data_IF_732083009440
#
_entry.id   IF_732083009440
#
_cell.length_a   1.000
_cell.length_b   1.000
_cell.length_c   1.000
_cell.angle_alpha   90.00
_cell.angle_beta   90.00
_cell.angle_gamma   90.00
#
_symmetry.space_group_name_H-M   'P 1'
#
loop_
_entity.id
_entity.type
_entity.pdbx_description
1 polymer ?
#
# COMPACT_ATOMS: atom_id res chain seq x y z
N UNK A 1 -4.32 -38.02 10.95
CA UNK A 1 -3.85 -37.01 11.49
C UNK A 1 -4.98 -36.06 11.81
N UNK A 2 -5.77 -35.38 12.52
CA UNK A 2 -6.74 -34.10 12.82
C UNK A 2 -5.91 -33.07 12.39
N UNK A 3 -6.00 -31.85 11.68
CA UNK A 3 -5.38 -30.65 11.28
C UNK A 3 -6.93 -29.77 11.94
N UNK A 4 -7.32 -29.35 13.13
CA UNK A 4 -8.43 -28.16 13.67
C UNK A 4 -7.38 -27.15 15.13
N UNK A 5 -8.25 -25.91 14.69
CA UNK A 5 -7.59 -24.72 15.91
C UNK A 5 -8.98 -24.01 15.85
N UNK A 6 -9.14 -22.87 17.15
CA UNK A 6 -9.93 -22.49 16.80
C UNK A 6 -9.13 -21.03 17.51
N UNK A 7 -10.11 -19.74 16.81
CA UNK A 7 -9.38 -18.13 17.02
C UNK A 7 -10.15 -17.68 18.29
N UNK A 8 -9.25 -17.31 18.72
CA UNK A 8 -10.03 -16.61 19.91
C UNK A 8 -10.42 -15.29 19.56
N UNK A 9 -11.87 -14.65 20.39
CA UNK A 9 -12.45 -13.75 19.68
C UNK A 9 -11.32 -12.44 19.19
N UNK A 10 -10.14 -12.55 20.31
CA UNK A 10 -9.60 -11.02 20.32
C UNK A 10 -8.58 -11.77 18.55
N UNK A 11 -8.79 -12.41 17.81
CA UNK A 11 -7.91 -12.89 16.70
C UNK A 11 -8.99 -12.87 15.79
N UNK A 12 -10.20 -12.39 15.78
CA UNK A 12 -11.49 -12.35 14.71
C UNK A 12 -11.01 -11.29 13.87
N UNK A 13 -11.62 -11.02 12.92
CA UNK A 13 -10.84 -9.80 12.23
C UNK A 13 -11.08 -8.31 12.72
N UNK A 14 -10.17 -7.74 12.07
CA UNK A 14 -9.70 -6.24 12.27
C UNK A 14 -11.13 -5.78 11.32
N UNK A 15 -11.12 -4.26 11.64
CA UNK A 15 -12.02 -3.88 11.02
C UNK A 15 -11.71 -2.75 9.79
N UNK A 16 -11.59 -3.75 8.29
CA UNK A 16 -10.59 -3.49 7.42
C UNK A 16 -11.74 -3.13 6.32
N UNK A 17 -11.31 -1.81 5.80
CA UNK A 17 -12.16 -1.03 4.85
C UNK A 17 -10.95 -0.69 3.49
N UNK A 18 -11.90 -1.65 2.69
CA UNK A 18 -10.71 -0.57 1.05
C UNK A 18 -11.90 0.54 1.05
N UNK A 19 -10.82 1.70 0.37
CA UNK A 19 -11.49 2.96 0.12
C UNK A 19 -11.46 3.05 -1.21
N UNK A 20 -10.19 2.79 -2.04
CA UNK A 20 -9.70 2.85 -3.33
C UNK A 20 -8.99 1.76 -3.60
N UNK A 21 -8.61 1.56 -4.61
CA UNK A 21 -7.98 0.59 -6.08
C UNK A 21 -7.73 0.83 -6.69
N UNK A 22 -6.37 0.72 -7.27
CA UNK A 22 -5.58 1.45 -8.35
C UNK A 22 -4.62 0.86 -9.52
N UNK A 23 -4.62 0.42 -10.21
CA UNK A 23 -3.77 -0.39 -11.07
C UNK A 23 -3.54 0.52 -12.45
N UNK A 24 -2.33 0.89 -12.81
CA UNK A 24 -2.01 1.67 -14.24
C UNK A 24 -0.93 2.43 -14.66
N UNK A 25 -1.22 3.14 -15.70
CA UNK A 25 -0.39 4.03 -16.33
C UNK A 25 -0.45 5.28 -16.72
N UNK A 26 0.11 5.85 -15.15
CA UNK A 26 0.25 7.47 -15.14
C UNK A 26 1.05 8.30 -16.11
N UNK A 27 0.50 9.36 -16.73
CA UNK A 27 1.46 9.91 -17.24
C UNK A 27 1.07 11.61 -16.55
N UNK A 28 2.66 12.03 -16.02
CA UNK A 28 2.26 13.10 -15.08
C UNK A 28 2.16 14.33 -16.06
N UNK A 29 1.52 14.74 -16.01
CA UNK A 29 1.17 16.61 -17.06
C UNK A 29 1.66 17.36 -16.02
N UNK A 30 1.80 17.38 -14.47
CA UNK A 30 2.21 18.55 -13.87
C UNK A 30 3.80 17.72 -12.83
N UNK A 31 4.32 18.80 -12.39
CA UNK A 31 5.77 18.03 -11.98
C UNK A 31 5.87 17.84 -10.72
N UNK A 32 4.85 18.59 -9.54
CA UNK A 32 4.44 18.11 -8.37
C UNK A 32 2.95 17.51 -7.80
N UNK A 33 3.49 16.86 -6.94
CA UNK A 33 1.79 16.28 -6.39
C UNK A 33 2.31 16.09 -4.98
N UNK A 34 0.86 16.46 -4.39
CA UNK A 34 0.79 16.23 -2.43
C UNK A 34 -0.29 15.49 -2.31
N UNK A 35 -0.05 14.25 -1.25
CA UNK A 35 -1.05 13.03 -1.23
C UNK A 35 -1.02 13.58 -0.15
N UNK A 36 -2.21 14.08 0.56
CA UNK A 36 -2.84 14.04 2.39
C UNK A 36 -3.16 13.27 2.41
N UNK A 37 -2.70 11.87 3.33
CA UNK A 37 -3.37 10.80 3.83
C UNK A 37 -3.97 11.07 5.15
N UNK A 38 -4.98 12.26 5.48
CA UNK A 38 -5.14 12.77 6.63
C UNK A 38 -5.74 11.63 7.77
N UNK A 39 -6.27 10.75 6.84
CA UNK A 39 -7.34 9.73 7.57
C UNK A 39 -7.08 8.19 7.67
N UNK A 40 -6.57 8.30 6.51
CA UNK A 40 -6.52 6.57 5.79
C UNK A 40 -4.94 5.88 5.48
N UNK A 41 -4.41 4.44 5.19
CA UNK A 41 -3.32 4.10 4.90
C UNK A 41 -3.42 3.98 3.15
N UNK A 42 -2.20 4.18 3.27
CA UNK A 42 -1.74 3.98 1.25
C UNK A 42 -1.12 2.93 1.43
N UNK A 43 -0.75 2.04 0.58
CA UNK A 43 0.17 1.08 0.13
C UNK A 43 0.31 0.97 -1.24
N UNK A 44 1.42 1.86 -1.64
CA UNK A 44 1.97 1.56 -2.95
C UNK A 44 2.69 1.11 -3.58
N UNK A 45 2.87 0.47 -5.23
CA UNK A 45 4.07 -0.23 -5.95
C UNK A 45 3.91 0.39 -6.75
N UNK A 46 5.36 0.72 -7.24
CA UNK A 46 6.02 1.18 -8.40
C UNK A 46 6.47 -0.07 -8.90
N UNK A 47 5.80 -0.23 -10.37
CA UNK A 47 6.16 -1.18 -10.94
C UNK A 47 7.27 -1.38 -12.25
N UNK A 48 7.19 0.43 -13.08
CA UNK A 48 7.80 0.66 -13.38
C UNK A 48 8.14 2.18 -13.38
N UNK A 49 9.90 2.61 -13.74
CA UNK A 49 9.87 4.08 -13.63
C UNK A 49 10.74 3.95 -11.99
N UNK A 50 11.15 5.45 -12.42
CA UNK A 50 11.61 6.42 -10.97
C UNK A 50 10.91 7.37 -10.80
N UNK A 51 10.69 7.50 -9.28
CA UNK A 51 10.10 9.23 -8.58
C UNK A 51 10.46 9.40 -7.66
N UNK A 52 11.15 10.57 -8.05
CA UNK A 52 11.75 11.35 -6.62
C UNK A 52 10.45 11.71 -5.43
N UNK A 53 10.95 11.50 -4.28
CA UNK A 53 9.49 11.50 -3.97
C UNK A 53 10.23 12.12 -1.95
N UNK A 54 9.26 13.12 -1.32
CA UNK A 54 9.75 13.30 -0.14
C UNK A 54 8.20 13.43 1.01
N UNK A 55 9.14 12.86 2.05
CA UNK A 55 7.50 12.51 3.03
C UNK A 55 7.96 14.05 3.88
N UNK A 56 6.75 14.89 4.15
CA UNK A 56 6.64 15.72 5.02
C UNK A 56 7.76 16.86 4.30
N UNK A 57 8.59 17.37 5.19
CA UNK A 57 10.15 18.16 5.28
C UNK A 57 11.20 18.10 5.86
N UNK A 58 11.05 16.22 5.14
CA UNK A 58 12.78 15.46 4.76
C UNK A 58 13.25 15.91 3.64
N UNK A 59 14.21 15.28 3.43
CA UNK A 59 14.95 15.44 2.09
C UNK A 59 14.37 14.63 0.86
N UNK A 60 14.38 15.38 -0.34
CA UNK A 60 13.85 14.24 -1.56
C UNK A 60 15.00 13.01 -1.75
N UNK A 61 14.26 11.76 -2.68
CA UNK A 61 14.69 10.92 -2.05
C UNK A 61 14.12 10.34 -3.62
N UNK A 62 14.32 9.22 -4.50
CA UNK A 62 14.34 8.02 -5.31
C UNK A 62 13.45 6.95 -4.99
N UNK A 63 12.35 6.85 -5.13
CA UNK A 63 12.03 5.88 -5.07
C UNK A 63 11.97 5.25 -6.69
N UNK A 64 12.78 3.74 -6.89
CA UNK A 64 12.98 3.16 -7.63
C UNK A 64 11.65 1.72 -7.84
N UNK A 65 11.61 1.26 -9.38
CA UNK A 65 11.07 0.34 -9.65
C UNK A 65 11.06 -0.89 -8.69
N UNK A 66 10.02 -1.82 -8.63
CA UNK A 66 9.87 -3.22 -7.55
C UNK A 66 9.83 -2.73 -6.03
N UNK A 67 9.35 -1.85 -5.59
CA UNK A 67 9.43 -1.22 -4.11
C UNK A 67 7.82 -1.19 -3.82
N UNK A 68 7.37 -1.27 -2.38
CA UNK A 68 6.26 -1.14 -2.06
C UNK A 68 6.54 0.00 -1.06
N UNK A 69 6.12 0.72 -0.95
CA UNK A 69 5.45 1.72 0.25
C UNK A 69 4.35 2.25 0.92
N UNK A 70 4.37 1.93 2.20
CA UNK A 70 3.64 2.06 3.36
C UNK A 70 3.31 3.16 3.62
N UNK A 71 2.19 4.31 3.15
CA UNK A 71 1.77 5.69 4.43
C UNK A 71 0.92 5.57 5.57
N UNK A 72 1.32 5.89 6.51
CA UNK A 72 0.19 5.65 7.67
C UNK A 72 -0.57 6.95 7.93
N UNK A 73 -1.68 7.19 8.22
CA UNK A 73 -2.68 8.57 8.73
C UNK A 73 -1.68 9.62 9.07
N UNK A 74 -1.86 10.28 8.26
CA UNK A 74 -1.24 11.96 8.85
C UNK A 74 0.34 11.89 7.77
N UNK A 75 0.75 10.66 7.54
CA UNK A 75 1.45 11.21 6.50
C UNK A 75 1.05 11.72 5.79
N UNK A 76 2.02 13.38 4.91
CA UNK A 76 2.13 13.87 3.93
C UNK A 76 3.05 13.59 2.88
N UNK A 77 3.17 12.98 1.66
CA UNK A 77 4.24 12.80 0.65
C UNK A 77 3.93 13.63 -0.40
N UNK A 78 5.03 14.07 -1.12
CA UNK A 78 5.37 14.82 -2.30
C UNK A 78 5.88 14.32 -3.07
N UNK A 79 5.19 13.92 -4.59
CA UNK A 79 6.30 13.38 -5.16
C UNK A 79 6.77 14.61 -6.77
N UNK A 80 7.90 14.52 -6.81
CA UNK A 80 8.25 15.01 -8.07
C UNK A 80 8.37 13.98 -9.24
N UNK A 81 8.01 15.24 -10.44
CA UNK A 81 8.34 13.72 -11.46
C UNK A 81 8.55 14.91 -12.82
N UNK A 82 9.39 14.53 -13.30
CA UNK A 82 9.08 15.38 -15.19
C UNK A 82 8.02 15.67 -15.64
N UNK A 83 7.79 16.62 -16.48
CA UNK A 83 6.65 16.70 -17.01
C UNK A 83 6.60 15.09 -18.49
N UNK A 84 5.91 14.85 -18.39
CA UNK A 84 5.74 13.92 -19.84
C UNK A 84 6.04 12.33 -19.13
N UNK A 85 7.07 12.15 -18.41
CA UNK A 85 7.25 11.27 -17.67
C UNK A 85 6.21 10.34 -17.44
N UNK A 86 5.99 9.04 -17.81
CA UNK A 86 5.56 7.72 -17.28
C UNK A 86 5.48 6.72 -16.00
N UNK A 87 5.01 6.33 -15.69
CA UNK A 87 4.97 5.07 -14.23
C UNK A 87 4.04 4.53 -14.44
N UNK A 88 4.16 3.45 -13.88
CA UNK A 88 3.50 2.13 -14.13
C UNK A 88 3.32 1.94 -12.40
N UNK A 89 1.93 2.40 -11.87
CA UNK A 89 2.07 1.52 -10.27
C UNK A 89 0.61 1.54 -10.01
N UNK A 90 0.81 0.56 -8.75
CA UNK A 90 -0.42 0.23 -8.17
C UNK A 90 -0.86 0.86 -6.67
N UNK A 91 -1.83 1.25 -6.28
CA UNK A 91 -1.96 1.38 -4.78
C UNK A 91 -3.78 1.26 -4.44
N UNK A 92 -3.26 1.23 -3.17
CA UNK A 92 -4.75 0.86 -2.78
C UNK A 92 -4.75 2.23 -1.43
N UNK A 93 -5.72 2.60 -0.80
CA UNK A 93 -5.88 3.26 0.26
C UNK A 93 -7.49 2.48 0.88
N UNK A 94 -6.85 2.55 2.30
CA UNK A 94 -8.02 1.62 3.28
C UNK A 94 -7.76 2.55 4.49
N UNK A 95 -8.74 1.54 5.42
CA UNK A 95 -8.81 2.25 6.85
C UNK A 95 -8.51 0.72 7.44
N UNK A 96 -7.73 0.35 8.37
CA UNK A 96 -7.74 -0.36 9.47
C UNK A 96 -7.54 0.47 11.26
N UNK A 97 -8.73 -1.19 11.87
CA UNK A 97 -8.36 -0.77 13.02
C UNK A 97 -7.83 -2.03 13.94
N UNK A 98 -7.88 -1.42 15.56
CA UNK A 98 -7.35 -2.85 16.04
C UNK A 98 -6.05 -3.19 16.38
N UNK A 99 -5.56 -4.75 16.40
CA UNK A 99 -4.40 -5.46 16.19
C UNK A 99 -3.22 -4.92 15.05
N UNK A 100 -3.90 -5.43 13.48
CA UNK A 100 -3.60 -4.82 12.28
C UNK A 100 -3.15 -3.27 12.24
N UNK A 101 -4.21 -2.29 12.79
CA UNK A 101 -3.70 -0.75 12.75
C UNK A 101 -2.15 -0.67 13.86
N UNK A 102 -1.86 -1.80 14.96
CA UNK A 102 -0.70 -1.43 15.66
C UNK A 102 0.17 -2.19 15.13
N UNK A 103 0.01 -2.94 14.40
CA UNK A 103 1.46 -3.66 13.99
C UNK A 103 1.70 -2.81 12.64
N UNK A 104 0.94 -2.26 11.74
CA UNK A 104 0.96 -1.31 10.60
C UNK A 104 1.58 -0.49 10.93
N UNK A 105 1.48 0.43 12.61
CA UNK A 105 2.09 1.58 13.34
C UNK A 105 3.64 0.95 13.81
N UNK A 106 3.73 -0.29 13.85
CA UNK A 106 5.31 -0.53 14.10
C UNK A 106 6.22 -0.56 13.30
N UNK A 107 5.56 -1.05 12.23
CA UNK A 107 6.38 -1.20 10.37
C UNK A 107 6.93 0.19 10.47
N UNK A 108 5.77 1.11 10.10
CA UNK A 108 5.31 2.86 9.55
C UNK A 108 6.74 3.53 10.35
N UNK A 109 7.09 3.25 11.99
CA UNK A 109 7.46 3.46 13.23
C UNK A 109 7.66 5.31 13.05
N UNK A 110 8.49 6.22 13.63
CA UNK A 110 8.05 8.16 13.58
C UNK A 110 7.95 8.34 12.65
N UNK A 111 8.70 7.94 11.34
CA UNK A 111 8.45 9.12 10.33
C UNK A 111 6.74 9.10 9.76
N UNK A 112 6.19 7.57 10.12
CA UNK A 112 4.98 7.28 9.32
C UNK A 112 4.78 7.13 8.04
N UNK A 113 5.60 6.31 7.78
CA UNK A 113 6.17 5.29 5.92
C UNK A 113 7.33 4.45 6.54
N UNK A 114 7.09 3.33 5.09
CA UNK A 114 7.96 2.74 5.36
C UNK A 114 8.41 1.42 3.90
N UNK A 115 9.41 1.45 3.28
CA UNK A 115 9.22 0.70 2.08
C UNK A 115 9.95 -0.78 2.34
N UNK A 116 9.33 -1.53 1.96
CA UNK A 116 9.59 -3.21 1.32
C UNK A 116 9.94 -3.48 -0.14
N UNK A 117 10.94 -4.52 -0.01
CA UNK A 117 11.45 -5.33 -1.05
C UNK A 117 10.81 -5.88 -1.82
N UNK A 118 10.11 -6.40 -2.78
CA UNK A 118 9.18 -7.39 -2.96
C UNK A 118 9.55 -8.16 -4.27
N UNK A 119 10.88 -9.23 -4.03
CA UNK A 119 12.01 -9.79 -5.02
C UNK A 119 10.30 -10.75 -5.80
N UNK A 120 9.67 -11.33 -5.16
CA UNK A 120 8.68 -12.66 -5.53
C UNK A 120 7.39 -11.79 -6.18
N UNK A 121 7.17 -10.84 -6.14
CA UNK A 121 6.17 -9.87 -6.66
C UNK A 121 4.30 -10.07 -5.67
N UNK A 122 5.01 -10.52 -4.66
CA UNK A 122 3.58 -10.74 -3.86
C UNK A 122 2.97 -9.72 -3.30
N UNK A 123 3.41 -8.95 -3.24
CA UNK A 123 3.00 -7.59 -2.51
C UNK A 123 2.23 -6.30 -4.09
N UNK A 124 3.19 -6.83 -5.30
CA UNK A 124 2.44 -6.22 -6.87
C UNK A 124 1.00 -6.70 -7.01
N UNK A 125 1.51 -8.15 -6.95
CA UNK A 125 0.15 -9.20 -7.64
C UNK A 125 -1.14 -8.70 -6.59
N UNK A 126 -0.95 -8.74 -5.49
CA UNK A 126 -2.09 -8.22 -4.49
C UNK A 126 -2.44 -7.27 -4.90
N UNK A 127 -1.73 -6.29 -4.77
CA UNK A 127 -2.42 -5.03 -5.33
C UNK A 127 -3.35 -4.87 -6.34
N UNK A 128 -2.47 -5.35 -7.68
CA UNK A 128 -3.06 -5.27 -9.01
C UNK A 128 -4.49 -6.11 -8.83
N UNK A 129 -4.21 -7.58 -8.07
CA UNK A 129 -5.59 -8.28 -7.88
C UNK A 129 -6.44 -7.19 -7.33
N UNK A 130 -6.70 -6.83 -6.11
CA UNK A 130 -7.31 -5.73 -5.49
C UNK A 130 -7.84 -4.80 -7.03
N UNK A 131 -7.21 -3.91 -7.75
CA UNK A 131 -7.67 -3.42 -7.92
C UNK A 131 -8.96 -3.93 -9.26
N UNK A 132 -8.04 -4.84 -9.92
CA UNK A 132 -9.00 -5.88 -10.95
C UNK A 132 -10.15 -6.14 -10.53
N UNK A 133 -10.61 -6.51 -9.40
CA UNK A 133 -12.00 -7.21 -8.64
C UNK A 133 -12.55 -5.36 -8.32
N UNK A 134 -12.09 -4.80 -7.91
CA UNK A 134 -12.51 -3.17 -8.31
C UNK A 134 -13.03 -2.73 -9.40
N UNK A 135 -12.38 -3.03 -10.42
CA UNK A 135 -12.78 -2.49 -11.70
C UNK A 135 -13.82 -3.07 -12.34
N UNK A 136 -13.67 -4.61 -11.92
CA UNK A 136 -14.13 -5.54 -12.85
C UNK A 136 -15.85 -5.64 -12.18
N UNK A 137 -16.32 -5.49 -10.98
CA UNK A 137 -17.38 -5.18 -10.35
C UNK A 137 -18.34 -6.47 -10.54
N UNK A 138 -17.43 -7.69 -10.78
CA UNK A 138 -18.85 -8.88 -10.19
C UNK A 138 -19.40 -9.03 -9.13
N UNK A 139 -20.51 -9.80 -9.24
CA UNK A 139 -21.44 -9.76 -7.97
C UNK A 139 -20.43 -10.23 -6.73
N UNK A 140 -20.10 -10.20 -5.23
CA UNK A 140 -19.54 -10.43 -4.65
C UNK A 140 -17.76 -9.26 -4.56
N UNK A 141 -17.94 -8.80 -5.47
CA UNK A 141 -16.58 -7.89 -5.84
C UNK A 141 -15.87 -7.38 -4.65
N UNK A 142 -16.90 -6.93 -3.60
CA UNK A 142 -16.46 -5.82 -2.53
C UNK A 142 -15.98 -6.68 -1.34
N UNK A 143 -16.68 -7.71 -1.60
CA UNK A 143 -16.13 -8.84 -0.33
C UNK A 143 -14.49 -9.70 -0.78
N UNK A 144 -14.40 -10.20 -2.44
CA UNK A 144 -13.47 -10.45 -2.73
C UNK A 144 -12.29 -9.78 -2.26
N UNK A 145 -12.18 -8.16 -2.43
CA UNK A 145 -11.58 -6.88 -2.75
C UNK A 145 -11.12 -7.00 -1.14
N UNK A 146 -12.32 -7.34 -0.54
CA UNK A 146 -11.64 -7.24 1.03
C UNK A 146 -10.84 -8.22 1.70
N UNK A 147 -10.93 -9.63 1.31
CA UNK A 147 -10.35 -10.81 1.39
C UNK A 147 -8.93 -10.81 0.75
N UNK A 148 -8.52 -10.26 -0.31
CA UNK A 148 -7.56 -9.95 -0.88
C UNK A 148 -6.81 -9.30 -0.05
N UNK A 149 -7.31 -7.70 0.27
CA UNK A 149 -6.57 -6.84 0.91
C UNK A 149 -6.36 -7.58 2.64
N UNK A 150 -7.05 -8.14 3.26
CA UNK A 150 -6.70 -9.00 4.18
C UNK A 150 -5.71 -9.60 4.05
N UNK A 151 -5.28 -10.24 3.08
CA UNK A 151 -4.41 -11.70 2.76
C UNK A 151 -3.00 -10.99 2.04
N UNK A 152 -2.95 -9.57 1.31
CA UNK A 152 -1.94 -8.66 0.96
C UNK A 152 -1.42 -7.90 2.45
N UNK A 153 -2.29 -7.82 3.80
CA UNK A 153 -1.99 -7.19 5.07
C UNK A 153 -0.70 -8.11 5.52
N UNK A 154 -1.32 -9.18 5.67
CA UNK A 154 -0.55 -10.75 5.88
C UNK A 154 0.71 -10.79 5.51
N UNK A 155 0.68 -10.76 3.96
CA UNK A 155 2.04 -10.49 3.47
C UNK A 155 2.90 -9.77 3.76
N UNK A 156 1.90 -8.42 3.83
CA UNK A 156 3.04 -7.20 4.08
C UNK A 156 3.53 -7.21 5.58
N UNK A 157 2.52 -7.86 6.68
CA UNK A 157 3.30 -8.22 7.77
C UNK A 157 4.24 -9.08 8.01
N UNK A 158 4.54 -9.84 7.07
CA UNK A 158 5.62 -10.89 6.72
C UNK A 158 6.74 -10.43 5.65
N UNK A 159 6.96 -9.18 5.29
CA UNK A 159 7.73 -9.00 4.40
C UNK A 159 8.83 -7.99 5.31
N UNK A 160 10.06 -7.98 5.20
CA UNK A 160 11.43 -7.33 5.36
C UNK A 160 11.35 -5.77 5.16
N UNK A 161 11.22 -4.58 6.19
CA UNK A 161 11.38 -3.13 5.85
C UNK A 161 12.50 -3.02 5.52
N UNK A 162 12.69 -1.80 4.54
CA UNK A 162 13.76 -1.65 4.02
C UNK A 162 14.10 -0.26 4.44
N UNK A 163 15.31 0.07 5.00
CA UNK A 163 15.19 2.25 5.11
C UNK A 163 14.98 2.87 3.68
N UNK A 164 14.46 3.88 3.94
CA UNK A 164 14.22 4.78 2.20
C UNK A 164 15.86 5.01 1.89
N UNK A 165 15.96 4.43 0.81
CA UNK A 165 17.11 4.59 0.23
C UNK A 165 17.35 6.38 -0.85
#
# INVERSE_FOLDING_TARGET
MIFGGRLAPCEQAPALHLLQAYEGITRFQTTRWIHPHRRNWALDYLHHGRQTQRIGRGRPFERTSGLAALYAPGCSYHELQAAGVTIHESYVIFRVSGRAQRALKLLTARDGYCHFEDPDAILADGLRAIAAEVFARRPGFAFAAHGRLAGLLAALLASESVAPR
#
